data_IF_195339538749
#
_entry.id   IF_195339538749
#
_cell.length_a   1.000
_cell.length_b   1.000
_cell.length_c   1.000
_cell.angle_alpha   90.00
_cell.angle_beta   90.00
_cell.angle_gamma   90.00
#
_symmetry.space_group_name_H-M   'P 1'
#
loop_
_entity.id
_entity.type
_entity.pdbx_description
1 polymer ?
#
# COMPACT_ATOMS: atom_id res chain seq x y z
N UNK A 1 -9.65 -30.38 13.60
CA UNK A 1 -8.75 -29.19 14.34
C UNK A 1 -6.91 -29.37 13.78
N UNK A 2 -6.25 -30.71 14.22
CA UNK A 2 -4.80 -30.47 13.48
C UNK A 2 -5.26 -29.88 12.14
N UNK A 3 -5.90 -30.72 10.94
CA UNK A 3 -5.46 -30.45 9.59
C UNK A 3 -6.01 -29.25 8.89
N UNK A 4 -7.07 -28.79 9.83
CA UNK A 4 -7.06 -27.44 9.47
C UNK A 4 -5.86 -26.01 10.12
N UNK A 5 -5.29 -26.31 11.06
CA UNK A 5 -4.35 -25.56 11.72
C UNK A 5 -3.19 -26.01 10.54
N UNK A 6 -2.74 -27.13 9.89
CA UNK A 6 -1.45 -28.07 9.07
C UNK A 6 -1.77 -26.80 8.03
N UNK A 7 -3.20 -26.73 7.26
CA UNK A 7 -3.85 -25.87 5.82
C UNK A 7 -3.09 -24.44 6.56
N UNK A 8 -3.69 -23.75 7.42
CA UNK A 8 -3.31 -22.55 7.52
C UNK A 8 -2.06 -22.09 7.88
N UNK A 9 -1.04 -22.93 8.04
CA UNK A 9 0.59 -22.86 8.56
C UNK A 9 0.76 -23.04 6.63
N UNK A 10 0.29 -23.57 6.22
CA UNK A 10 0.93 -24.47 4.52
C UNK A 10 0.38 -22.42 3.86
N UNK A 11 -0.62 -22.07 4.17
CA UNK A 11 -1.35 -21.24 3.56
C UNK A 11 -0.04 -19.52 4.00
N UNK A 12 0.03 -19.52 5.26
CA UNK A 12 1.32 -18.63 5.88
C UNK A 12 2.59 -19.07 5.17
N UNK A 13 3.27 -19.88 5.25
CA UNK A 13 4.30 -20.19 4.51
C UNK A 13 4.23 -20.17 2.97
N UNK A 14 3.19 -20.54 2.62
CA UNK A 14 3.15 -20.01 0.97
C UNK A 14 3.17 -18.12 0.97
N UNK A 15 2.70 -17.73 1.54
CA UNK A 15 2.64 -16.45 1.62
C UNK A 15 3.75 -15.38 1.91
N UNK A 16 4.12 -16.37 2.96
CA UNK A 16 5.66 -15.50 3.35
C UNK A 16 6.91 -16.13 2.38
N UNK A 17 6.88 -16.82 1.50
CA UNK A 17 7.67 -17.44 0.65
C UNK A 17 8.16 -16.52 -0.58
N UNK A 18 6.55 -16.03 -0.75
CA UNK A 18 6.66 -14.56 -2.08
C UNK A 18 7.80 -13.82 -1.70
N UNK A 19 8.61 -13.65 -2.92
CA UNK A 19 9.36 -12.85 -2.75
C UNK A 19 9.22 -11.12 -2.67
N UNK A 20 7.58 -10.69 -2.98
CA UNK A 20 6.99 -9.57 -2.62
C UNK A 20 6.71 -9.56 -0.85
N UNK A 21 5.83 -10.60 -0.34
CA UNK A 21 5.15 -11.11 0.58
C UNK A 21 6.25 -11.16 1.75
N UNK A 22 7.22 -11.67 1.60
CA UNK A 22 8.13 -12.15 3.07
C UNK A 22 8.05 -10.70 3.62
N UNK A 23 7.93 -9.51 3.03
CA UNK A 23 7.91 -8.33 4.07
C UNK A 23 6.83 -8.64 5.01
N UNK A 24 5.74 -9.27 5.20
CA UNK A 24 4.65 -9.34 5.72
C UNK A 24 4.89 -9.48 7.00
N UNK A 25 4.46 -8.63 7.91
CA UNK A 25 4.31 -9.20 9.21
C UNK A 25 2.78 -9.81 9.68
N UNK A 26 2.48 -10.45 10.83
CA UNK A 26 1.07 -11.23 10.95
C UNK A 26 -0.46 -10.80 10.46
N UNK A 27 0.56 -9.69 10.96
CA UNK A 27 -1.69 -8.27 10.23
C UNK A 27 -1.62 -8.52 8.79
N UNK A 28 -0.70 -8.00 8.01
CA UNK A 28 -0.61 -8.26 6.75
C UNK A 28 -0.65 -9.66 6.01
N UNK A 29 0.22 -10.68 6.67
CA UNK A 29 -0.53 -12.33 6.58
C UNK A 29 -1.76 -12.29 6.35
N UNK A 30 -2.73 -12.09 7.56
CA UNK A 30 -3.93 -12.37 8.30
C UNK A 30 -4.66 -11.89 7.28
N UNK A 31 -4.64 -10.40 6.43
CA UNK A 31 -4.93 -9.78 5.71
C UNK A 31 -5.29 -10.35 4.50
N UNK A 32 -4.15 -10.73 3.80
CA UNK A 32 -4.08 -11.35 2.50
C UNK A 32 -4.39 -13.13 2.38
N UNK A 33 -4.41 -14.03 3.85
CA UNK A 33 -5.48 -14.63 3.95
C UNK A 33 -6.78 -14.66 3.62
N UNK A 34 -7.39 -13.47 4.61
CA UNK A 34 -8.59 -13.25 3.56
C UNK A 34 -9.12 -12.93 2.53
N UNK A 35 -7.96 -11.92 2.06
CA UNK A 35 -8.50 -11.53 0.47
C UNK A 35 -8.60 -13.17 -0.10
N UNK A 36 -7.61 -14.20 -0.07
CA UNK A 36 -7.63 -15.71 -0.45
C UNK A 36 -8.82 -16.09 -0.11
N UNK A 37 -9.57 -15.60 0.81
CA UNK A 37 -11.04 -16.43 1.04
C UNK A 37 -11.12 -17.23 2.24
N UNK A 38 -10.27 -17.20 3.28
CA UNK A 38 -10.33 -17.45 4.41
C UNK A 38 -11.31 -16.70 5.52
N UNK A 39 -12.07 -17.90 6.33
CA UNK A 39 -13.29 -17.37 7.50
C UNK A 39 -12.39 -16.61 8.75
N UNK A 40 -12.66 -15.52 8.67
CA UNK A 40 -11.88 -15.03 9.97
C UNK A 40 -12.01 -15.81 10.78
N UNK A 41 -12.90 -16.38 11.56
CA UNK A 41 -13.37 -17.15 12.32
C UNK A 41 -12.18 -18.52 12.05
N UNK A 42 -11.98 -18.87 11.28
CA UNK A 42 -11.10 -20.17 10.93
C UNK A 42 -9.40 -19.65 11.12
N UNK A 43 -9.84 -18.06 10.75
CA UNK A 43 -7.76 -17.92 10.52
C UNK A 43 -7.87 -16.40 11.33
N UNK A 44 -8.29 -17.09 12.69
CA UNK A 44 -7.77 -15.55 13.67
C UNK A 44 -6.68 -15.03 13.89
N UNK A 45 -6.72 -13.53 13.88
CA UNK A 45 -5.37 -13.23 13.42
C UNK A 45 -4.35 -13.26 14.35
N UNK A 46 -4.69 -13.68 16.07
CA UNK A 46 -3.81 -14.05 16.67
C UNK A 46 -3.21 -15.19 17.07
N UNK A 47 -4.40 -16.34 15.83
CA UNK A 47 -3.72 -17.77 15.70
C UNK A 47 -3.15 -17.99 14.68
N UNK A 48 -3.05 -16.69 13.63
CA UNK A 48 -2.02 -16.33 12.73
C UNK A 48 -0.54 -16.20 12.82
N UNK A 49 -0.45 -15.07 14.01
CA UNK A 49 0.45 -14.13 14.78
C UNK A 49 1.35 -15.74 15.51
N UNK A 50 0.82 -16.63 16.51
CA UNK A 50 1.26 -17.76 17.32
C UNK A 50 1.82 -18.74 15.79
N UNK A 51 1.29 -19.03 14.79
CA UNK A 51 1.75 -19.64 14.21
C UNK A 51 3.10 -18.99 13.48
N UNK A 52 3.18 -18.08 12.80
CA UNK A 52 4.43 -17.65 12.20
C UNK A 52 5.49 -17.45 13.00
N UNK A 53 5.54 -17.26 14.55
CA UNK A 53 6.41 -17.16 15.50
C UNK A 53 6.65 -18.38 16.03
N UNK A 54 5.93 -19.72 15.50
CA UNK A 54 5.83 -21.38 15.80
C UNK A 54 7.09 -21.71 14.66
N UNK A 55 6.39 -21.29 13.48
CA UNK A 55 7.37 -21.02 12.13
C UNK A 55 8.64 -20.64 12.04
N UNK A 56 8.89 -19.64 13.19
CA UNK A 56 9.78 -18.90 12.85
C UNK A 56 9.71 -17.53 12.09
N UNK A 57 8.80 -17.64 11.29
CA UNK A 57 8.55 -16.55 10.32
C UNK A 57 8.42 -14.92 11.04
N UNK A 58 9.13 -14.12 10.64
CA UNK A 58 8.73 -12.66 10.94
C UNK A 58 8.41 -11.50 9.85
N UNK A 59 7.84 -10.38 10.00
CA UNK A 59 7.52 -9.30 8.97
C UNK A 59 9.14 -8.55 9.56
N UNK A 60 9.64 -8.04 8.33
CA UNK A 60 10.42 -6.88 8.05
C UNK A 60 9.92 -5.93 8.61
N UNK A 61 10.78 -5.32 9.78
CA UNK A 61 10.38 -3.89 10.65
C UNK A 61 11.37 -2.95 10.01
N UNK A 62 10.58 -1.82 10.07
CA UNK A 62 11.53 -0.46 9.31
C UNK A 62 12.50 -0.21 10.22
N UNK A 63 13.58 0.35 9.67
CA UNK A 63 14.66 0.61 10.41
C UNK A 63 14.46 2.20 11.15
N UNK A 64 15.39 2.86 12.01
CA UNK A 64 15.13 4.31 11.81
C UNK A 64 14.03 4.64 11.22
N UNK A 65 12.98 5.87 11.99
CA UNK A 65 11.75 6.22 11.47
C UNK A 65 12.51 7.18 10.76
N UNK A 66 12.31 7.63 9.32
CA UNK A 66 12.47 8.76 8.62
C UNK A 66 12.50 10.25 9.43
N UNK A 67 13.31 11.02 9.29
CA UNK A 67 13.33 12.36 9.78
C UNK A 67 12.42 12.72 8.50
N UNK A 68 11.00 12.94 9.14
CA UNK A 68 10.20 13.17 8.02
C UNK A 68 9.83 15.16 7.43
N UNK A 69 9.87 15.72 6.33
CA UNK A 69 9.61 16.76 6.19
C UNK A 69 9.31 17.95 7.22
N UNK A 70 9.92 18.29 8.18
CA UNK A 70 9.42 19.27 9.14
C UNK A 70 9.27 20.32 8.71
N UNK A 71 7.33 20.68 9.23
CA UNK A 71 6.50 21.57 8.87
C UNK A 71 7.39 23.17 8.90
N UNK A 72 7.42 23.95 7.78
CA UNK A 72 7.77 25.43 8.09
C UNK A 72 6.89 26.47 9.19
N UNK A 73 7.83 26.31 9.85
CA UNK A 73 7.54 27.59 11.18
C UNK A 73 6.73 28.61 10.75
N UNK A 74 5.58 28.73 10.81
CA UNK A 74 4.77 30.38 10.63
C UNK A 74 3.93 30.42 9.23
N UNK A 75 3.79 29.58 8.70
CA UNK A 75 3.37 29.56 7.46
C UNK A 75 1.92 28.92 7.75
N UNK A 76 0.73 29.29 8.09
CA UNK A 76 -0.58 28.46 8.24
C UNK A 76 -1.04 27.66 6.97
N UNK A 77 -0.84 26.57 7.78
CA UNK A 77 -0.47 25.08 7.14
C UNK A 77 -0.96 25.10 6.21
N UNK A 78 -0.98 24.17 5.04
CA UNK A 78 -2.00 24.02 3.25
C UNK A 78 -3.39 23.63 4.24
N UNK A 79 -4.18 23.72 3.57
CA UNK A 79 -5.91 23.37 4.15
C UNK A 79 -6.04 21.87 3.86
N UNK A 80 -6.12 21.45 4.50
CA UNK A 80 -6.37 19.55 4.61
C UNK A 80 -7.77 19.45 4.55
N UNK A 81 -7.83 19.66 2.77
CA UNK A 81 -9.17 19.55 1.74
C UNK A 81 -9.58 17.76 2.22
N UNK A 82 -8.85 17.42 2.54
CA UNK A 82 -9.49 15.90 2.87
C UNK A 82 -9.83 15.56 4.36
N UNK A 83 -10.07 16.75 4.90
CA UNK A 83 -9.89 16.87 6.45
C UNK A 83 -9.38 15.62 7.27
N UNK A 84 -8.15 14.54 6.77
CA UNK A 84 -8.07 13.40 7.41
C UNK A 84 -9.11 12.08 6.81
N UNK A 85 -10.17 11.86 6.02
CA UNK A 85 -11.13 11.32 5.63
C UNK A 85 -10.27 11.18 4.21
N UNK A 86 -10.16 9.78 4.09
CA UNK A 86 -9.07 9.06 2.96
C UNK A 86 -10.25 8.28 2.48
N UNK A 87 -12.09 8.47 2.77
CA UNK A 87 -12.66 7.74 2.04
C UNK A 87 -13.80 8.44 1.08
N UNK A 88 -13.81 7.72 0.14
CA UNK A 88 -14.74 8.77 -1.19
C UNK A 88 -15.85 8.16 -1.27
N UNK A 89 -17.44 8.42 -1.66
CA UNK A 89 -18.38 7.82 -2.12
C UNK A 89 -18.93 7.14 -2.90
N UNK A 90 -18.04 7.86 -4.27
CA UNK A 90 -17.87 7.62 -5.46
C UNK A 90 -16.66 7.38 -6.19
N UNK A 91 -16.14 6.52 -7.12
CA UNK A 91 -14.94 6.79 -7.74
C UNK A 91 -14.51 8.62 -8.53
N UNK A 92 -13.10 8.45 -8.77
CA UNK A 92 -12.90 9.90 -9.39
C UNK A 92 -13.30 10.85 -8.17
N UNK A 93 -13.96 11.06 -7.31
CA UNK A 93 -13.80 12.19 -6.36
C UNK A 93 -13.06 12.59 -5.47
N UNK A 94 -11.95 11.23 -4.92
CA UNK A 94 -11.03 11.77 -4.27
C UNK A 94 -9.64 10.28 -4.99
N UNK A 95 -8.39 11.40 -4.77
CA UNK A 95 -7.48 10.51 -5.62
C UNK A 95 -6.64 10.67 -4.38
N UNK A 96 -5.78 10.36 -4.10
CA UNK A 96 -4.67 10.07 -2.93
C UNK A 96 -3.52 9.71 -4.21
N UNK A 97 -2.28 11.00 -3.64
CA UNK A 97 -0.90 10.35 -4.62
C UNK A 97 0.00 10.43 -3.23
N UNK A 98 1.07 9.56 -3.93
CA UNK A 98 2.10 9.24 -3.15
C UNK A 98 3.78 8.89 -3.72
N UNK A 99 4.94 9.44 -3.62
CA UNK A 99 6.47 9.13 -3.86
C UNK A 99 7.00 8.09 -2.81
N UNK A 100 7.11 7.24 -3.63
CA UNK A 100 8.21 6.35 -3.50
C UNK A 100 9.84 5.86 -4.02
N UNK A 101 10.95 4.88 -3.05
CA UNK A 101 11.93 5.19 -3.33
C UNK A 101 11.98 3.93 -3.52
N UNK A 102 12.36 3.39 -5.33
CA UNK A 102 12.63 2.11 -5.39
C UNK A 102 14.03 1.77 -5.75
N UNK A 103 14.82 0.62 -4.78
CA UNK A 103 16.28 0.39 -4.92
C UNK A 103 16.14 -0.60 -6.02
N UNK A 104 16.86 -0.53 -6.94
CA UNK A 104 17.22 -1.50 -8.09
C UNK A 104 17.97 -2.12 -7.63
N UNK A 105 18.34 -3.28 -8.85
CA UNK A 105 19.01 -4.08 -8.26
C UNK A 105 20.95 -4.16 -8.79
N UNK A 106 20.97 -3.04 -9.25
CA UNK A 106 22.45 -2.57 -9.56
C UNK A 106 22.87 -1.05 -8.23
N UNK A 107 21.95 -1.27 -7.34
CA UNK A 107 21.80 -0.61 -5.77
C UNK A 107 22.24 0.71 -6.39
N UNK A 108 21.25 1.46 -7.54
CA UNK A 108 20.75 2.58 -7.70
C UNK A 108 19.53 2.86 -7.63
N UNK A 109 18.66 3.97 -7.32
CA UNK A 109 17.34 4.15 -6.99
C UNK A 109 16.39 4.83 -7.68
N UNK A 110 15.46 4.41 -8.38
CA UNK A 110 14.38 5.06 -8.92
C UNK A 110 13.11 5.42 -8.12
N UNK A 111 12.37 6.72 -8.57
CA UNK A 111 11.14 7.34 -7.76
C UNK A 111 10.17 6.72 -8.73
N UNK A 112 8.92 6.20 -7.73
CA UNK A 112 8.19 5.67 -8.28
C UNK A 112 6.72 6.77 -7.85
N UNK A 113 5.93 7.33 -8.83
CA UNK A 113 4.69 7.73 -8.34
C UNK A 113 3.80 7.58 -8.41
N UNK A 114 2.67 6.77 -7.44
CA UNK A 114 1.44 6.73 -7.55
C UNK A 114 0.41 7.24 -7.28
N UNK A 115 -0.73 7.44 -8.40
CA UNK A 115 -1.88 7.93 -8.18
C UNK A 115 -3.15 6.83 -7.51
N UNK A 116 -3.85 6.65 -6.51
CA UNK A 116 -4.91 5.87 -6.57
C UNK A 116 -5.64 6.61 -6.21
N UNK A 117 -7.17 5.90 -6.81
CA UNK A 117 -8.25 6.27 -6.71
C UNK A 117 -9.06 5.91 -4.85
N UNK A 118 -9.31 7.13 -3.96
CA UNK A 118 -9.69 6.20 -2.93
C UNK A 118 -11.30 5.37 -2.96
N UNK A 119 -11.83 5.70 -3.69
CA UNK A 119 -13.21 4.93 -3.96
C UNK A 119 -12.70 3.24 -3.98
N UNK A 120 -12.06 3.13 -5.31
CA UNK A 120 -12.14 1.87 -6.39
C UNK A 120 -10.23 0.94 -5.67
N UNK A 121 -9.68 1.72 -5.11
CA UNK A 121 -8.30 0.78 -4.74
C UNK A 121 -7.32 1.08 -5.86
N UNK A 122 -7.99 1.41 -6.98
CA UNK A 122 -7.08 1.35 -8.24
C UNK A 122 -6.06 2.91 -8.69
N UNK A 123 -5.15 2.23 -9.19
CA UNK A 123 -3.71 2.82 -9.64
C UNK A 123 -4.59 3.75 -10.86
N UNK A 124 -4.55 4.84 -10.85
CA UNK A 124 -5.21 5.54 -12.29
C UNK A 124 -3.97 6.31 -12.87
N UNK A 125 -2.79 6.53 -12.36
CA UNK A 125 -1.79 7.30 -12.78
C UNK A 125 -1.02 7.10 -12.16
N UNK A 126 0.42 6.65 -12.51
CA UNK A 126 1.76 6.39 -12.47
C UNK A 126 2.68 6.82 -13.24
N UNK A 127 4.25 7.06 -12.47
CA UNK A 127 5.34 7.53 -13.17
C UNK A 127 6.73 7.00 -12.56
N UNK A 128 7.31 6.78 -13.45
CA UNK A 128 8.79 6.45 -12.88
C UNK A 128 10.38 7.19 -13.46
N UNK A 129 11.01 7.25 -13.00
CA UNK A 129 12.30 8.47 -13.23
C UNK A 129 13.31 8.44 -12.05
N UNK A 130 14.67 8.11 -12.88
CA UNK A 130 15.67 8.29 -11.79
C UNK A 130 16.11 9.42 -11.24
N UNK A 131 15.75 10.51 -11.28
CA UNK A 131 15.32 11.69 -10.64
C UNK A 131 14.44 12.24 -10.10
N UNK A 132 13.95 13.01 -9.05
CA UNK A 132 12.68 13.22 -8.55
C UNK A 132 12.59 15.03 -9.33
N UNK A 133 13.12 15.32 -10.28
CA UNK A 133 12.51 16.26 -11.09
C UNK A 133 11.05 16.68 -11.22
N UNK A 134 10.21 17.96 -10.98
CA UNK A 134 9.21 18.23 -11.11
C UNK A 134 8.28 17.99 -11.72
N UNK A 135 9.02 18.39 -13.38
CA UNK A 135 8.93 17.71 -14.88
C UNK A 135 8.67 16.28 -14.88
N UNK A 136 8.91 15.21 -14.56
CA UNK A 136 9.02 14.04 -14.99
C UNK A 136 8.08 13.41 -13.61
N UNK A 137 8.47 13.21 -12.64
CA UNK A 137 7.59 11.75 -11.53
C UNK A 137 6.31 13.08 -11.25
N UNK A 138 6.20 14.41 -10.29
CA UNK A 138 5.21 14.67 -9.76
C UNK A 138 3.90 15.23 -10.71
N UNK A 139 4.59 15.52 -12.26
CA UNK A 139 3.05 16.20 -13.42
C UNK A 139 2.61 14.96 -14.09
N UNK A 140 3.30 14.03 -14.37
CA UNK A 140 2.57 12.79 -15.41
C UNK A 140 2.26 11.88 -14.76
N UNK A 141 2.32 11.10 -13.55
CA UNK A 141 1.49 10.25 -12.24
C UNK A 141 -0.35 11.34 -12.42
N UNK A 142 -0.12 12.55 -11.86
CA UNK A 142 -1.78 13.40 -12.21
C UNK A 142 -2.50 13.82 -13.36
N UNK A 143 -1.09 14.02 -14.32
CA UNK A 143 -1.71 14.15 -15.19
C UNK A 143 -2.57 12.81 -15.99
N UNK A 144 -2.13 11.86 -16.36
CA UNK A 144 -2.88 10.54 -16.00
C UNK A 144 -3.85 10.40 -15.35
N UNK A 145 -4.05 10.55 -14.04
CA UNK A 145 -5.34 9.83 -13.44
C UNK A 145 -6.40 11.16 -13.67
N UNK A 146 -5.76 12.34 -14.15
CA UNK A 146 -6.87 13.54 -14.60
C UNK A 146 -7.21 12.97 -15.87
N UNK A 147 -6.53 12.65 -16.88
CA UNK A 147 -7.13 11.85 -17.73
C UNK A 147 -8.22 10.64 -17.98
N UNK A 148 -7.34 10.26 -16.99
CA UNK A 148 -8.46 9.07 -16.68
C UNK A 148 -9.74 8.99 -16.45
N UNK A 149 -9.84 10.39 -14.97
CA UNK A 149 -10.92 10.66 -14.83
C UNK A 149 -11.97 11.47 -15.64
N UNK A 150 -11.42 11.94 -16.97
CA UNK A 150 -11.95 12.41 -18.08
C UNK A 150 -12.61 11.47 -19.02
N UNK A 151 -12.21 10.38 -18.82
CA UNK A 151 -12.70 9.11 -20.05
C UNK A 151 -13.84 8.01 -19.18
N UNK A 152 -13.82 7.94 -17.73
CA UNK A 152 -14.38 7.77 -17.22
C UNK A 152 -15.45 7.69 -16.63
N UNK A 153 -15.40 9.13 -16.31
CA UNK A 153 -16.52 10.02 -15.34
C UNK A 153 -16.25 9.90 -14.21
N UNK A 154 -16.91 10.85 -13.26
CA UNK A 154 -17.29 10.08 -11.49
C UNK A 154 -18.54 9.98 -11.69
N UNK A 155 -18.93 8.25 -11.48
CA UNK A 155 -20.35 7.98 -11.62
C UNK A 155 -21.25 8.87 -10.70
N UNK A 156 -22.16 9.34 -11.00
CA UNK A 156 -22.91 10.44 -10.26
C UNK A 156 -23.84 9.70 -9.19
N UNK A 157 -23.75 10.43 -8.07
CA UNK A 157 -24.21 10.24 -6.82
C UNK A 157 -24.66 11.30 -6.20
#
# INVERSE_FOLDING_TARGET
>A
MAARREALARDITSIHGDEFMRVYGYRKVWRQLLDQGWDPLEAGRDQVARIMRELGLRGVRGGRRPVTTIPARGTGGRLDLAGRKFAARAPNRLHVADITYVRLADGSFAYAAFVADAYARRIVGWAVASTMRTGELPLQAPEQAIAWARAHGGTEG
#
